data_IF_416903775644
#
_entry.id   IF_416903775644
#
_cell.length_a   1.000
_cell.length_b   1.000
_cell.length_c   1.000
_cell.angle_alpha   90.00
_cell.angle_beta   90.00
_cell.angle_gamma   90.00
#
_symmetry.space_group_name_H-M   'P 1'
#
loop_
_entity.id
_entity.type
_entity.pdbx_description
1 polymer ?
#
# COMPACT_ATOMS: atom_id res chain seq x y z
N UNK A 1 -34.80 19.89 -2.41
CA UNK A 1 -34.13 18.63 -2.96
C UNK A 1 -32.70 18.90 -3.24
N UNK A 2 -32.17 18.00 -2.59
CA UNK A 2 -30.78 17.96 -2.62
C UNK A 2 -30.60 16.61 -4.03
N UNK A 3 -29.94 17.27 -5.09
CA UNK A 3 -29.27 16.92 -6.73
C UNK A 3 -28.68 15.67 -5.61
N UNK A 4 -28.43 14.05 -6.39
CA UNK A 4 -27.51 13.08 -5.81
C UNK A 4 -26.36 13.20 -6.77
N UNK A 5 -25.51 13.61 -6.72
CA UNK A 5 -23.94 13.81 -7.95
C UNK A 5 -24.46 12.60 -8.05
N UNK A 6 -23.78 12.94 -9.84
CA UNK A 6 -23.99 11.64 -10.93
C UNK A 6 -22.99 10.29 -9.99
N UNK A 7 -22.92 9.30 -10.58
CA UNK A 7 -22.54 8.26 -9.56
C UNK A 7 -21.02 8.30 -10.05
N UNK A 8 -20.35 8.70 -11.12
CA UNK A 8 -18.84 9.09 -11.08
C UNK A 8 -18.57 10.50 -10.34
N UNK A 9 -19.12 10.82 -9.27
CA UNK A 9 -18.67 11.76 -8.57
C UNK A 9 -19.04 11.44 -7.06
N UNK A 10 -19.70 10.26 -7.04
CA UNK A 10 -19.36 9.65 -5.81
C UNK A 10 -18.50 9.85 -4.52
N UNK A 11 -17.44 9.64 -5.38
CA UNK A 11 -15.64 9.66 -4.52
C UNK A 11 -15.10 10.49 -5.10
N UNK A 12 -14.66 11.71 -5.22
CA UNK A 12 -14.12 12.31 -5.56
C UNK A 12 -12.57 12.32 -5.22
N UNK A 13 -12.18 12.08 -3.83
CA UNK A 13 -11.12 11.92 -3.39
C UNK A 13 -10.41 10.56 -4.27
N UNK A 14 -11.24 9.51 -4.06
CA UNK A 14 -10.28 8.40 -4.40
C UNK A 14 -10.25 8.16 -6.09
N UNK A 15 -10.95 9.30 -6.78
CA UNK A 15 -10.95 9.60 -7.85
C UNK A 15 -9.37 10.02 -8.06
N UNK A 16 -9.26 11.49 -7.30
CA UNK A 16 -8.09 12.04 -7.76
C UNK A 16 -7.07 11.41 -7.19
N UNK A 17 -6.83 10.45 -6.01
CA UNK A 17 -5.88 9.53 -5.46
C UNK A 17 -5.14 8.68 -6.80
N UNK A 18 -6.48 7.93 -7.50
CA UNK A 18 -5.93 7.57 -9.08
C UNK A 18 -5.36 7.89 -10.18
N UNK A 19 -6.13 9.46 -10.20
CA UNK A 19 -5.56 10.19 -11.41
C UNK A 19 -3.66 10.52 -10.95
N UNK A 20 -3.05 10.60 -9.64
CA UNK A 20 -1.62 10.71 -9.43
C UNK A 20 -1.09 9.68 -9.81
N UNK A 21 -1.87 8.22 -9.14
CA UNK A 21 -1.06 6.68 -9.79
C UNK A 21 -0.69 6.79 -11.55
N UNK A 22 -2.08 7.67 -12.02
CA UNK A 22 -2.05 6.99 -13.84
C UNK A 22 -1.13 7.95 -14.09
N UNK A 23 -0.89 9.48 -13.75
CA UNK A 23 -0.38 9.94 -14.21
C UNK A 23 1.30 9.92 -13.87
N UNK A 24 1.75 9.47 -12.49
CA UNK A 24 3.46 8.77 -12.64
C UNK A 24 2.83 7.65 -13.31
N UNK A 25 2.38 6.71 -13.22
CA UNK A 25 2.54 5.53 -14.36
C UNK A 25 3.11 6.07 -16.11
N UNK A 26 2.37 6.88 -16.47
CA UNK A 26 2.83 7.60 -17.52
C UNK A 26 3.58 8.40 -17.87
N UNK A 27 4.35 8.95 -17.23
CA UNK A 27 5.54 9.90 -17.05
C UNK A 27 6.89 8.56 -16.93
N UNK A 28 6.96 7.68 -16.44
CA UNK A 28 7.81 6.56 -16.35
C UNK A 28 7.62 5.78 -17.57
N UNK A 29 6.92 5.96 -18.08
CA UNK A 29 6.56 5.16 -19.61
C UNK A 29 7.39 5.91 -20.69
N UNK A 30 7.49 7.23 -20.49
CA UNK A 30 7.85 8.42 -21.52
C UNK A 30 9.42 8.71 -21.22
N UNK A 31 10.20 8.20 -20.52
CA UNK A 31 11.36 8.44 -20.06
C UNK A 31 12.45 7.13 -20.84
N UNK A 32 13.06 7.57 -21.44
CA UNK A 32 14.14 6.70 -21.91
C UNK A 32 15.65 6.83 -21.54
N UNK A 33 15.83 5.92 -21.26
CA UNK A 33 16.23 4.67 -20.38
C UNK A 33 14.97 5.30 -19.11
N UNK A 34 13.66 4.40 -18.67
CA UNK A 34 13.47 4.52 -17.49
C UNK A 34 14.63 3.90 -16.11
N UNK A 35 14.24 4.62 -15.19
CA UNK A 35 15.28 4.73 -14.24
C UNK A 35 15.22 4.01 -13.32
N UNK A 36 15.84 2.70 -12.74
CA UNK A 36 14.83 1.74 -11.82
C UNK A 36 14.73 2.01 -11.08
N UNK A 37 13.30 1.18 -9.82
CA UNK A 37 12.65 1.84 -9.08
C UNK A 37 13.60 1.94 -7.79
N UNK A 38 13.70 3.35 -7.14
CA UNK A 38 14.56 3.56 -5.85
C UNK A 38 13.42 3.09 -4.71
N UNK A 39 14.26 3.07 -3.57
CA UNK A 39 13.80 3.27 -1.89
C UNK A 39 12.69 4.27 -1.87
N UNK A 40 12.73 5.12 -2.54
CA UNK A 40 11.94 6.34 -1.75
C UNK A 40 10.40 6.42 -2.80
N UNK A 41 10.45 5.56 -4.29
CA UNK A 41 9.65 5.15 -5.05
C UNK A 41 8.77 3.46 -3.97
N UNK A 42 9.07 2.64 -3.95
CA UNK A 42 8.72 1.70 -3.02
C UNK A 42 8.09 2.52 -1.61
N UNK A 43 8.58 3.09 -0.93
CA UNK A 43 8.19 3.48 0.23
C UNK A 43 6.20 4.64 -0.12
N UNK A 44 6.72 5.29 -1.21
CA UNK A 44 5.29 6.27 -1.35
C UNK A 44 4.51 4.73 -1.92
N UNK A 45 4.63 3.82 -2.54
CA UNK A 45 3.86 3.14 -3.27
C UNK A 45 3.40 2.05 -1.95
N UNK A 46 3.90 1.65 -1.24
CA UNK A 46 4.00 1.23 0.42
C UNK A 46 2.97 2.10 0.73
N UNK A 47 3.14 3.55 1.49
CA UNK A 47 1.96 4.55 1.59
C UNK A 47 0.30 4.07 0.85
N UNK A 48 0.31 3.94 -0.12
CA UNK A 48 -0.43 3.91 -0.79
C UNK A 48 -1.37 3.11 -0.75
N UNK A 49 -0.67 1.98 -1.00
CA UNK A 49 -0.83 0.40 -0.56
C UNK A 49 -1.88 0.27 0.52
N UNK A 50 -1.07 0.81 1.64
CA UNK A 50 -1.78 0.92 3.55
C UNK A 50 -2.58 1.34 3.38
N UNK A 51 -2.66 2.40 2.93
CA UNK A 51 -3.83 3.56 2.79
C UNK A 51 -5.39 2.82 2.16
N UNK A 52 -5.14 2.20 1.31
CA UNK A 52 -6.28 1.45 0.92
C UNK A 52 -6.55 0.37 1.59
N UNK A 53 -5.56 -0.25 2.09
CA UNK A 53 -5.61 -2.03 3.30
C UNK A 53 -6.73 -1.51 3.94
N UNK A 54 -5.93 -0.02 4.71
CA UNK A 54 -7.40 0.29 5.75
C UNK A 54 -8.49 0.99 5.19
N UNK A 55 -9.21 1.35 3.93
CA UNK A 55 -10.07 1.52 3.05
C UNK A 55 -10.42 0.21 2.95
N UNK A 56 -9.92 -0.86 2.53
CA UNK A 56 -10.94 -2.07 1.96
C UNK A 56 -11.11 -3.03 3.43
N UNK A 57 -10.35 -2.58 4.61
CA UNK A 57 -10.95 -3.35 6.02
C UNK A 57 -12.19 -2.36 6.38
N UNK A 58 -12.26 -1.26 6.30
CA UNK A 58 -13.64 -0.33 6.66
C UNK A 58 -14.65 -0.65 6.05
N UNK A 59 -14.61 -0.83 4.36
CA UNK A 59 -15.64 -1.07 3.28
C UNK A 59 -16.57 -2.75 4.16
N UNK A 60 -15.33 -3.56 5.11
CA UNK A 60 -15.99 -4.81 4.49
C UNK A 60 -16.26 -5.33 5.77
N UNK A 61 -15.82 -4.41 7.10
CA UNK A 61 -16.83 -4.33 8.40
C UNK A 61 -18.54 -4.07 7.69
N UNK A 62 -18.69 -2.67 6.75
CA UNK A 62 -19.72 -1.53 7.01
C UNK A 62 -20.64 -2.42 6.08
N UNK A 63 -19.83 -2.93 5.07
CA UNK A 63 -20.62 -3.80 4.00
C UNK A 63 -21.45 -5.25 4.27
N UNK A 64 -20.36 -5.55 5.33
CA UNK A 64 -21.30 -7.03 5.67
C UNK A 64 -21.96 -7.44 6.08
N UNK A 65 -22.72 -6.68 7.22
CA UNK A 65 -24.26 -6.75 7.78
C UNK A 65 -25.66 -7.29 6.77
N UNK A 66 -25.30 -5.98 5.51
CA UNK A 66 -26.30 -5.85 4.53
C UNK A 66 -25.96 -6.75 3.19
N UNK A 67 -24.77 -7.10 2.86
CA UNK A 67 -24.56 -8.17 2.14
C UNK A 67 -22.89 -8.99 2.46
N UNK A 68 -23.19 -9.89 2.87
CA UNK A 68 -22.44 -10.98 3.38
C UNK A 68 -21.25 -11.19 2.67
N UNK A 69 -21.98 -11.76 0.96
CA UNK A 69 -20.68 -12.41 0.24
C UNK A 69 -20.54 -11.30 -0.18
N UNK A 70 -20.57 -9.76 -0.41
CA UNK A 70 -19.83 -9.09 -0.69
C UNK A 70 -18.40 -8.44 0.39
N UNK A 71 -19.40 -8.44 1.93
CA UNK A 71 -18.12 -8.40 2.61
C UNK A 71 -17.07 -9.74 3.01
N UNK A 72 -17.66 -10.63 2.31
CA UNK A 72 -16.13 -11.74 2.55
C UNK A 72 -15.29 -11.57 1.23
N UNK A 73 -15.70 -11.19 0.01
CA UNK A 73 -15.10 -10.75 -0.87
C UNK A 73 -13.81 -9.34 -1.45
N UNK A 74 -14.50 -8.15 -0.44
CA UNK A 74 -13.96 -7.48 0.71
C UNK A 74 -12.69 -7.84 1.25
N UNK A 75 -13.32 -8.56 2.22
CA UNK A 75 -12.24 -9.30 3.77
C UNK A 75 -10.78 -10.18 2.70
N UNK A 76 -11.08 -10.65 1.66
CA UNK A 76 -10.27 -11.45 0.79
C UNK A 76 -9.57 -10.46 -0.12
N UNK A 77 -10.06 -8.77 -0.53
CA UNK A 77 -9.32 -8.24 -0.98
C UNK A 77 -8.12 -7.65 -0.30
N UNK A 78 -8.94 -7.46 0.88
CA UNK A 78 -7.31 -6.82 2.05
C UNK A 78 -6.66 -7.42 2.37
N UNK A 79 -7.33 -8.95 2.37
CA UNK A 79 -6.08 -9.97 2.91
C UNK A 79 -5.17 -9.97 1.55
N UNK A 80 -5.27 -10.09 0.22
CA UNK A 80 -4.16 -9.88 -0.48
C UNK A 80 -3.79 -8.45 -0.92
N UNK A 81 -4.04 -7.26 -0.33
CA UNK A 81 -3.79 -5.92 -0.42
C UNK A 81 -2.32 -5.55 0.52
N UNK A 82 -2.77 -7.03 1.42
CA UNK A 82 -1.43 -6.47 2.62
C UNK A 82 -0.55 -7.65 2.14
N UNK A 83 -0.57 -8.87 1.46
CA UNK A 83 0.36 -9.33 0.89
C UNK A 83 1.10 -8.68 -0.44
N UNK A 84 0.35 -7.95 -1.17
CA UNK A 84 1.60 -7.27 -2.07
C UNK A 84 1.89 -6.25 -1.33
N UNK A 85 1.91 -5.75 -0.44
CA UNK A 85 2.30 -4.67 0.58
C UNK A 85 3.47 -5.35 1.07
N UNK A 86 3.21 -6.60 1.40
CA UNK A 86 4.58 -6.82 2.21
C UNK A 86 5.49 -7.00 1.37
N UNK A 87 5.50 -7.67 0.17
CA UNK A 87 6.02 -7.81 -0.89
C UNK A 87 6.84 -6.67 -1.83
N UNK A 88 6.78 -5.87 -1.32
CA UNK A 88 6.92 -4.25 -1.73
C UNK A 88 7.80 -4.07 -0.56
N UNK A 89 7.17 -3.70 1.07
CA UNK A 89 8.31 -4.00 1.95
C UNK A 89 9.82 -4.97 2.04
N UNK A 90 9.39 -6.17 1.66
CA UNK A 90 10.52 -6.61 1.68
C UNK A 90 11.53 -6.51 0.37
N UNK A 91 10.89 -6.35 -0.76
CA UNK A 91 11.93 -5.60 -1.96
C UNK A 91 12.77 -3.71 -1.82
N UNK A 92 12.00 -3.32 -0.93
CA UNK A 92 12.88 -2.01 -0.68
C UNK A 92 13.84 -2.23 0.22
N UNK A 93 13.84 -3.22 1.08
CA UNK A 93 14.93 -3.49 1.90
C UNK A 93 15.99 -5.02 1.02
N UNK A 94 16.10 -5.07 -0.12
CA UNK A 94 16.43 -5.51 -1.06
C UNK A 94 17.57 -4.54 -2.00
N UNK A 95 16.81 -3.37 -2.14
CA UNK A 95 17.35 -2.17 -2.48
C UNK A 95 18.29 -1.40 -1.80
N UNK A 96 19.61 -0.88 -2.73
CA UNK A 96 20.81 0.08 -1.93
C UNK A 96 20.50 1.47 -1.51
N UNK A 97 20.50 1.53 0.22
CA UNK A 97 20.42 2.76 0.95
C UNK A 97 21.13 3.58 -0.10
N UNK A 98 21.09 4.76 -0.47
CA UNK A 98 21.92 6.10 -0.65
C UNK A 98 23.09 6.46 0.63
N UNK A 99 22.43 6.05 1.55
CA UNK A 99 23.62 6.14 2.85
C UNK A 99 24.43 5.11 2.88
N UNK A 100 24.83 4.28 2.15
CA UNK A 100 25.83 2.96 2.42
C UNK A 100 26.90 3.81 1.47
N UNK A 101 27.09 4.45 0.98
CA UNK A 101 28.39 4.94 0.56
C UNK A 101 28.75 5.58 1.32
N UNK A 102 28.24 6.33 2.48
CA UNK A 102 28.60 6.98 3.52
C UNK A 102 28.67 6.17 5.32
N UNK A 103 28.69 4.58 5.32
CA UNK A 103 28.06 3.57 6.00
C UNK A 103 29.54 3.55 6.72
N UNK A 104 30.26 4.14 6.33
CA UNK A 104 31.94 3.96 7.69
C UNK A 104 32.08 4.88 7.96
N UNK A 105 31.44 5.99 8.05
CA UNK A 105 30.83 7.25 8.66
C UNK A 105 29.90 6.64 9.88
N UNK A 106 28.45 6.57 8.97
CA UNK A 106 27.32 6.31 10.20
C UNK A 106 27.95 5.09 10.65
N UNK A 107 28.48 4.40 11.22
CA UNK A 107 28.67 3.03 12.05
C UNK A 107 29.32 3.97 13.41
N UNK A 108 30.13 4.96 13.22
CA UNK A 108 30.47 6.09 14.26
C UNK A 108 29.32 6.25 15.29
N UNK A 109 28.99 6.02 16.44
CA UNK A 109 27.94 6.74 17.65
C UNK A 109 28.20 8.00 17.68
N UNK A 110 27.69 8.67 16.77
CA UNK A 110 27.88 10.38 17.16
C UNK A 110 26.86 10.66 17.73
N UNK A 111 26.46 11.46 18.89
CA UNK A 111 25.16 11.33 19.68
C UNK A 111 24.86 13.15 19.54
N UNK A 112 25.96 13.98 18.45
CA UNK A 112 25.59 15.03 18.13
C UNK A 112 25.30 15.35 17.09
N UNK A 113 24.89 14.85 16.42
CA UNK A 113 24.18 13.86 14.49
C UNK A 113 22.76 13.58 14.93
N UNK A 114 21.93 13.66 15.43
CA UNK A 114 20.61 13.94 15.33
C UNK A 114 20.18 13.70 13.91
N UNK A 115 19.60 12.63 13.22
CA UNK A 115 19.44 12.94 11.91
C UNK A 115 18.49 13.66 11.91
N UNK A 116 18.36 15.06 11.26
CA UNK A 116 17.44 16.23 11.45
C UNK A 116 16.36 15.49 10.43
N UNK A 117 15.30 15.48 11.16
CA UNK A 117 13.86 14.50 10.45
C UNK A 117 14.08 13.04 10.92
N UNK A 118 12.44 12.24 10.87
CA UNK A 118 12.83 11.18 10.89
C UNK A 118 12.89 10.04 9.50
N UNK A 119 13.55 9.89 8.74
CA UNK A 119 13.67 8.98 7.37
C UNK A 119 13.84 7.62 7.73
N UNK A 120 13.37 6.55 6.89
CA UNK A 120 13.93 5.08 7.24
C UNK A 120 12.98 4.60 7.75
N UNK A 121 12.22 4.80 8.39
CA UNK A 121 11.29 4.48 9.59
C UNK A 121 9.88 4.27 9.36
N UNK A 122 9.37 5.07 8.63
CA UNK A 122 8.17 5.63 8.02
C UNK A 122 7.72 3.93 7.62
N UNK A 123 7.81 3.42 6.37
CA UNK A 123 7.81 2.14 5.78
C UNK A 123 7.74 0.82 6.50
N UNK A 124 8.11 0.63 7.41
CA UNK A 124 8.52 -0.30 8.48
C UNK A 124 7.72 -0.41 9.83
N UNK A 125 7.31 1.50 10.18
CA UNK A 125 6.16 1.60 11.18
C UNK A 125 5.18 1.15 10.51
N UNK A 126 4.75 1.57 9.17
CA UNK A 126 3.45 1.69 8.41
C UNK A 126 3.16 -0.23 8.60
N UNK A 127 4.63 -0.39 7.84
CA UNK A 127 4.31 -2.06 7.98
C UNK A 127 3.58 -2.76 9.01
N UNK A 128 4.40 -2.34 10.21
CA UNK A 128 4.11 -3.04 11.18
C UNK A 128 2.68 -2.68 12.09
N UNK A 129 2.17 -1.67 11.89
CA UNK A 129 1.00 -1.17 12.11
C UNK A 129 -0.17 -1.82 11.30
N UNK A 130 -0.17 -1.63 9.72
CA UNK A 130 -1.03 -2.45 8.99
C UNK A 130 -1.07 -3.82 9.23
N UNK A 131 -0.22 -4.91 9.74
CA UNK A 131 -0.04 -6.08 9.61
C UNK A 131 -0.67 -6.79 11.16
N UNK A 132 -0.76 -5.58 11.92
CA UNK A 132 -1.30 -5.94 13.08
C UNK A 132 -3.07 -5.78 13.01
N UNK A 133 -3.62 -5.24 11.82
CA UNK A 133 -4.95 -5.99 11.31
C UNK A 133 -5.43 -7.02 10.85
N UNK A 134 -4.47 -7.24 9.89
CA UNK A 134 -4.20 -8.83 9.32
C UNK A 134 -4.20 -10.16 10.91
N UNK A 135 -3.51 -9.83 11.28
CA UNK A 135 -2.75 -10.65 12.70
C UNK A 135 -4.55 -10.88 13.22
N UNK A 136 -5.27 -10.00 13.86
CA UNK A 136 -6.69 -10.27 14.39
C UNK A 136 -7.68 -10.73 13.71
N UNK A 137 -7.75 -10.35 12.33
CA UNK A 137 -8.60 -10.64 11.44
C UNK A 137 -8.84 -12.01 10.34
N UNK A 138 -7.27 -12.57 10.30
CA UNK A 138 -7.61 -13.21 8.87
C UNK A 138 -6.85 -14.61 9.80
N UNK A 139 -7.42 -15.78 8.95
CA UNK A 139 -7.12 -16.97 10.03
C UNK A 139 -6.52 -17.82 8.57
N UNK A 140 -5.64 -18.60 8.77
CA UNK A 140 -4.65 -19.00 7.53
C UNK A 140 -5.67 -20.04 6.21
N UNK A 141 -7.18 -20.26 6.81
CA UNK A 141 -8.01 -20.61 4.98
C UNK A 141 -8.23 -19.33 4.30
N UNK A 142 -8.16 -17.78 4.60
CA UNK A 142 -8.08 -16.86 4.32
C UNK A 142 -6.87 -16.82 3.32
N UNK A 143 -5.88 -17.19 3.71
CA UNK A 143 -4.89 -17.02 2.39
C UNK A 143 -4.66 -18.31 1.83
N UNK A 144 -5.28 -19.48 1.92
CA UNK A 144 -5.17 -20.68 0.92
C UNK A 144 -6.58 -20.60 -0.07
N UNK A 145 -6.95 -19.76 -0.10
CA UNK A 145 -8.57 -19.65 -0.99
C UNK A 145 -7.85 -19.07 -2.81
N UNK A 146 -8.76 -20.40 -3.56
CA UNK A 146 -7.96 -20.48 -4.96
C UNK A 146 -8.57 -19.30 -5.60
N UNK A 147 -7.90 -18.65 -6.55
CA UNK A 147 -8.39 -17.47 -7.16
C UNK A 147 -9.24 -17.92 -8.41
N UNK A 148 -10.79 -18.39 -7.82
CA UNK A 148 -11.20 -18.93 -9.26
C UNK A 148 -11.88 -17.62 -10.07
N UNK A 149 -10.97 -17.37 -11.31
CA UNK A 149 -11.66 -16.25 -12.37
C UNK A 149 -12.64 -16.41 -13.24
N UNK A 150 -13.56 -16.88 -12.78
CA UNK A 150 -14.96 -17.13 -13.49
C UNK A 150 -15.72 -15.79 -13.90
N UNK A 151 -14.93 -15.60 -15.31
CA UNK A 151 -15.32 -14.73 -15.88
C UNK A 151 -16.59 -15.41 -17.26
N UNK A 152 -17.81 -15.68 -16.36
CA UNK A 152 -18.56 -15.72 -17.30
C UNK A 152 -19.65 -14.74 -17.61
N UNK A 153 -19.33 -14.53 -19.03
CA UNK A 153 -20.02 -13.59 -19.88
C UNK A 153 -21.26 -14.03 -20.00
#
# INVERSE_FOLDING_TARGET
MTLRPPPDDAYPYLRAASAGIRHHTRAQKHTDPAPPAGRPHLDVLHAHLTTVHQLLDHLAETTRPGHPAAGRRLAAAHTRLWQAAAELHDAFHLLPSHTAADDTEARTCRPERLPEGPPVLTICQRHLAAGHSIRRKTTPADHRQPRTTSCTR
#
